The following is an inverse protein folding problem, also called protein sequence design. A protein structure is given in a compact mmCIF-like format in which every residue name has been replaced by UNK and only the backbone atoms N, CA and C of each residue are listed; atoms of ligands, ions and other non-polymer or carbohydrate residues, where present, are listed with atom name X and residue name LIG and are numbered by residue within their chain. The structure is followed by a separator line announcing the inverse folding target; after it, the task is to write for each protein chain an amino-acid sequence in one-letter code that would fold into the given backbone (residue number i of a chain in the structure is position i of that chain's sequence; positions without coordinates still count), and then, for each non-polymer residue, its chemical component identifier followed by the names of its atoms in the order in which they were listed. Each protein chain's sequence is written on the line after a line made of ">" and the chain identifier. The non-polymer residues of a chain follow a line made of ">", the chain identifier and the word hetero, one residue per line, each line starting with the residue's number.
data_IF_296878507631
#
_entry.id   IF_296878507631
#
_cell.length_a   1.000
_cell.length_b   1.000
_cell.length_c   1.000
_cell.angle_alpha   90.00
_cell.angle_beta   90.00
_cell.angle_gamma   90.00
#
_symmetry.space_group_name_H-M   'P 1'
#
loop_
_entity.id
_entity.type
_entity.pdbx_description
1 polymer ?
#
# COMPACT_ATOMS: atom_id res chain seq x y z
N UNK A 1 13.98 -3.52 -8.12
CA UNK A 1 13.16 -2.01 -8.02
C UNK A 1 12.39 -1.73 -6.57
N UNK A 2 12.47 -0.56 -5.92
CA UNK A 2 11.90 0.28 -5.34
C UNK A 2 10.51 0.10 -5.61
N UNK A 3 9.63 0.06 -4.45
CA UNK A 3 8.11 0.25 -4.35
C UNK A 3 8.02 1.26 -3.61
N UNK A 4 7.21 2.19 -3.58
CA UNK A 4 6.60 2.91 -2.25
C UNK A 4 4.91 2.62 -1.92
N UNK A 5 5.11 2.26 -0.66
CA UNK A 5 3.75 1.55 -0.14
C UNK A 5 3.12 2.40 0.69
N UNK A 6 1.70 2.52 0.43
CA UNK A 6 1.01 3.48 1.36
C UNK A 6 -0.15 2.10 2.06
N UNK A 7 -0.79 1.93 3.12
CA UNK A 7 -2.12 1.33 3.60
C UNK A 7 -2.84 2.39 4.53
N UNK A 8 -4.45 2.21 4.21
CA UNK A 8 -5.18 2.57 5.02
C UNK A 8 -5.64 1.17 5.43
N UNK A 9 -5.85 1.64 6.86
CA UNK A 9 -6.52 0.48 7.93
C UNK A 9 -7.54 0.82 9.04
N UNK A 10 -8.24 0.21 9.34
CA UNK A 10 -9.69 0.36 10.44
C UNK A 10 -9.48 1.00 12.03
N UNK A 11 -8.53 2.36 11.45
CA UNK A 11 -7.72 2.99 13.29
C UNK A 11 -6.68 2.16 13.54
N UNK A 12 -6.14 2.43 14.62
CA UNK A 12 -5.41 1.50 15.64
C UNK A 12 -5.38 0.06 15.65
N UNK A 13 -4.27 -0.99 14.98
CA UNK A 13 -5.30 -2.11 15.41
C UNK A 13 -6.18 -2.79 14.43
N UNK A 14 -6.84 -2.24 13.84
CA UNK A 14 -7.56 -2.21 12.86
C UNK A 14 -7.32 -2.93 11.29
N UNK A 15 -7.97 -3.81 10.92
CA UNK A 15 -7.90 -4.50 9.86
C UNK A 15 -7.76 -3.57 8.47
N UNK A 16 -7.05 -4.11 7.36
CA UNK A 16 -6.22 -3.48 6.04
C UNK A 16 -7.53 -3.12 5.59
N UNK A 17 -7.44 -2.38 4.96
CA UNK A 17 -8.48 -1.47 3.43
C UNK A 17 -8.14 -1.40 2.75
N UNK A 18 -7.05 -0.82 2.07
CA UNK A 18 -6.51 -0.47 1.07
C UNK A 18 -4.89 -0.61 1.03
N UNK A 19 -4.46 -0.64 0.00
CA UNK A 19 -3.00 -0.53 -0.09
C UNK A 19 -2.72 -0.49 -1.30
N UNK A 20 -1.48 0.25 -1.65
CA UNK A 20 -0.82 0.86 -2.93
C UNK A 20 0.76 0.96 -2.94
N UNK A 21 1.25 0.12 -4.14
CA UNK A 21 2.31 0.52 -4.60
C UNK A 21 2.92 1.34 -5.58
N UNK A 22 3.68 1.60 -5.49
CA UNK A 22 4.14 2.40 -6.16
C UNK A 22 5.31 2.56 -6.34
N UNK A 23 5.82 2.22 -8.12
CA UNK A 23 7.33 1.66 -8.78
C UNK A 23 8.17 2.56 -8.57
N UNK A 24 9.26 2.41 -8.54
CA UNK A 24 10.43 4.15 -8.67
C UNK A 24 10.53 4.06 -10.01
N UNK A 25 10.15 3.15 -11.16
CA UNK A 25 10.02 3.39 -12.74
C UNK A 25 8.98 2.97 -13.09
N UNK A 26 8.52 3.32 -14.02
CA UNK A 26 7.09 3.28 -15.00
C UNK A 26 6.05 3.72 -13.93
N UNK A 27 5.08 3.31 -14.78
CA UNK A 27 3.62 4.33 -14.48
C UNK A 27 2.44 2.88 -13.69
N UNK A 28 2.91 1.64 -14.09
CA UNK A 28 2.18 0.45 -13.73
C UNK A 28 2.13 0.63 -11.83
N UNK A 29 1.34 1.75 -11.12
CA UNK A 29 0.85 1.47 -10.06
C UNK A 29 -0.24 0.20 -9.62
N UNK A 30 0.17 -0.48 -8.29
CA UNK A 30 -0.84 -1.48 -7.72
C UNK A 30 -1.42 -0.40 -6.43
N UNK A 31 -2.98 -1.30 -7.00
CA UNK A 31 -3.63 -0.52 -6.00
C UNK A 31 -5.23 -1.54 -6.01
N UNK A 32 -5.07 -1.97 -4.59
CA UNK A 32 -6.41 -2.62 -4.34
C UNK A 32 -6.71 -2.16 -2.98
N UNK A 33 -8.23 -2.43 -2.52
CA UNK A 33 -9.42 -2.57 -1.44
C UNK A 33 -9.84 -3.54 -1.28
N UNK A 34 -9.77 -3.71 -0.16
CA UNK A 34 -10.07 -5.17 0.31
C UNK A 34 -11.96 -5.02 0.80
N UNK A 35 -12.59 -6.04 1.56
CA UNK A 35 -13.94 -6.09 2.06
C UNK A 35 -13.80 -5.46 3.17
N UNK A 36 -15.28 -4.62 3.44
CA UNK A 36 -15.29 -3.07 4.57
C UNK A 36 -15.33 -4.00 5.35
N UNK A 37 -14.34 -3.96 6.96
CA UNK A 37 -15.04 -4.47 8.46
C UNK A 37 -16.63 -4.23 8.41
N UNK A 38 -16.93 -4.47 8.92
CA UNK A 38 -18.52 -4.54 9.73
C UNK A 38 -18.54 -3.35 10.57
N UNK A 39 -17.98 -3.05 11.03
CA UNK A 39 -17.73 -1.62 12.19
C UNK A 39 -16.35 -0.78 11.54
N UNK A 40 -16.68 0.16 11.14
CA UNK A 40 -15.71 1.04 10.81
C UNK A 40 -15.35 2.34 11.85
N UNK A 41 -14.15 2.23 12.00
CA UNK A 41 -13.84 3.59 13.15
C UNK A 41 -14.71 4.86 12.56
N UNK A 42 -15.05 5.89 13.53
CA UNK A 42 -15.85 6.87 12.84
C UNK A 42 -14.79 7.99 11.92
N UNK A 43 -13.73 8.25 12.29
CA UNK A 43 -12.23 9.24 11.94
C UNK A 43 -12.46 8.64 10.21
N UNK A 44 -11.46 7.03 10.14
CA UNK A 44 -12.00 5.72 9.14
C UNK A 44 -13.34 6.05 8.23
N UNK A 45 -14.16 6.03 8.40
CA UNK A 45 -15.63 6.52 7.98
C UNK A 45 -15.43 7.45 7.10
N UNK A 46 -15.39 8.56 8.11
CA UNK A 46 -15.30 10.31 7.44
C UNK A 46 -14.12 10.79 6.56
N UNK A 47 -12.99 9.59 6.60
CA UNK A 47 -11.38 10.25 6.23
C UNK A 47 -10.77 9.57 5.18
N UNK A 48 -11.21 8.42 5.31
CA UNK A 48 -10.70 7.47 4.51
C UNK A 48 -11.76 6.61 3.47
N UNK A 49 -12.94 6.58 3.85
CA UNK A 49 -13.99 5.64 3.05
C UNK A 49 -14.28 6.17 1.95
N UNK A 50 -14.95 7.98 1.65
CA UNK A 50 -15.25 8.68 0.63
C UNK A 50 -14.01 9.01 -0.23
N UNK A 51 -13.11 8.22 -0.01
CA UNK A 51 -11.93 8.87 -0.90
C UNK A 51 -11.54 7.21 -1.33
N UNK A 52 -12.05 5.96 -1.10
CA UNK A 52 -11.47 4.73 -1.82
C UNK A 52 -11.38 4.70 -3.26
N UNK A 53 -12.04 5.35 -3.92
CA UNK A 53 -12.40 4.95 -5.41
C UNK A 53 -11.97 6.46 -6.24
N UNK A 54 -11.31 7.27 -5.42
CA UNK A 54 -10.63 8.34 -5.89
C UNK A 54 -9.21 8.02 -6.47
N UNK A 55 -8.92 6.86 -7.54
CA UNK A 55 -7.39 6.75 -8.05
C UNK A 55 -7.86 6.33 -9.62
N UNK A 56 -7.16 6.45 -10.91
CA UNK A 56 -7.52 5.96 -11.94
C UNK A 56 -8.12 4.41 -12.17
N UNK A 57 -9.00 4.91 -13.46
CA UNK A 57 -9.69 3.97 -14.16
C UNK A 57 -8.52 3.00 -15.01
N UNK A 58 -9.36 1.44 -14.36
CA UNK A 58 -8.33 0.55 -14.32
C UNK A 58 -6.96 -0.37 -13.32
N UNK A 59 -6.66 0.93 -12.27
CA UNK A 59 -6.18 0.63 -11.29
C UNK A 59 -6.75 0.39 -9.69
N UNK A 60 -8.04 0.51 -9.89
CA UNK A 60 -9.06 0.26 -8.92
C UNK A 60 -9.38 -1.39 -8.64
N UNK A 61 -8.71 -1.93 -8.04
CA UNK A 61 -9.47 -3.19 -7.86
C UNK A 61 -9.59 -3.64 -6.59
N UNK A 62 -11.14 -3.96 -6.74
CA UNK A 62 -11.46 -4.28 -5.10
C UNK A 62 -11.83 -5.99 -5.14
N UNK A 63 -11.15 -6.48 -4.29
CA UNK A 63 -11.05 -8.06 -4.19
C UNK A 63 -10.74 -8.42 -2.72
N UNK A 64 -11.00 -9.74 -2.93
CA UNK A 64 -11.10 -10.93 -1.62
C UNK A 64 -9.33 -10.48 -1.34
N UNK A 65 -8.80 -10.67 0.34
CA UNK A 65 -7.66 -10.33 0.76
C UNK A 65 -7.01 -11.58 0.24
N UNK A 66 -7.56 -12.71 -0.49
CA UNK A 66 -6.31 -13.59 -1.12
C UNK A 66 -6.66 -13.42 -2.74
N UNK A 67 -7.88 -13.24 -2.95
CA UNK A 67 -7.48 -12.45 -4.63
C UNK A 67 -6.27 -11.45 -4.63
N UNK A 68 -6.31 -10.32 -3.86
CA UNK A 68 -5.36 -9.45 -3.60
C UNK A 68 -4.04 -9.44 -3.67
N UNK A 69 -3.30 -10.95 -2.99
CA UNK A 69 -2.76 -11.50 -2.90
C UNK A 69 -2.15 -12.17 -3.90
N UNK A 70 -2.84 -12.76 -4.53
CA UNK A 70 -2.39 -13.19 -5.95
C UNK A 70 -1.99 -12.25 -6.66
N UNK A 71 -3.05 -11.48 -6.81
CA UNK A 71 -2.72 -9.91 -7.76
C UNK A 71 -1.58 -9.05 -7.68
N UNK A 72 -0.95 -9.28 -5.77
CA UNK A 72 0.37 -8.66 -5.64
C UNK A 72 1.42 -9.59 -5.87
N UNK A 73 1.52 -10.80 -6.09
CA UNK A 73 2.60 -12.15 -6.46
C UNK A 73 2.17 -11.88 -8.36
N UNK A 74 1.32 -11.72 -8.96
CA UNK A 74 1.56 -11.39 -10.29
C UNK A 74 2.22 -10.13 -10.74
N UNK A 75 1.78 -8.93 -9.94
CA UNK A 75 2.51 -7.86 -10.00
C UNK A 75 4.22 -7.71 -9.96
N UNK A 76 4.70 -8.44 -8.67
CA UNK A 76 5.74 -8.77 -8.69
C UNK A 76 6.82 -9.55 -9.33
N UNK A 77 6.21 -10.22 -9.68
CA UNK A 77 6.57 -11.37 -10.56
C UNK A 77 7.60 -11.31 -11.31
N UNK A 78 8.17 -10.62 -11.91
CA UNK A 78 9.10 -9.86 -13.15
C UNK A 78 10.02 -8.94 -12.59
N UNK A 79 10.03 -9.44 -11.43
CA UNK A 79 10.72 -8.40 -10.38
C UNK A 79 11.89 -9.36 -9.49
N UNK A 80 12.86 -10.02 -9.60
CA UNK A 80 13.59 -10.93 -9.03
C UNK A 80 13.65 -10.28 -7.52
N UNK A 81 13.93 -8.68 -7.10
CA UNK A 81 14.51 -8.33 -5.94
C UNK A 81 13.65 -7.08 -5.68
N UNK A 82 12.43 -7.50 -5.01
CA UNK A 82 11.36 -6.23 -5.33
C UNK A 82 11.81 -5.69 -3.62
N UNK A 83 11.93 -4.67 -3.53
CA UNK A 83 12.26 -3.54 -2.03
C UNK A 83 11.05 -2.50 -1.83
N UNK A 84 10.26 -3.13 -0.92
CA UNK A 84 8.94 -2.25 -0.24
C UNK A 84 9.50 -1.33 0.93
N UNK A 85 9.62 0.08 0.26
CA UNK A 85 9.46 0.95 0.88
C UNK A 85 8.40 1.86 1.67
N UNK A 86 8.21 1.74 3.18
CA UNK A 86 7.31 2.41 3.60
C UNK A 86 7.75 3.84 4.62
N UNK A 87 7.40 4.52 5.30
CA UNK A 87 7.25 5.82 6.28
C UNK A 87 7.02 4.84 7.36
N UNK A 88 5.89 4.19 7.64
CA UNK A 88 5.25 3.68 8.74
C UNK A 88 5.47 2.16 9.16
N UNK A 89 5.29 1.92 10.27
CA UNK A 89 5.89 0.45 10.34
C UNK A 89 4.01 -0.27 10.39
N UNK A 90 3.48 -0.34 10.56
CA UNK A 90 2.21 -0.27 10.12
C UNK A 90 1.56 -0.71 8.87
N UNK A 91 2.35 0.32 7.75
CA UNK A 91 2.02 -0.13 6.54
C UNK A 91 3.04 -1.52 6.02
N UNK A 92 4.30 -1.42 6.89
CA UNK A 92 4.93 -3.15 6.37
C UNK A 92 4.31 -4.41 7.25
N UNK A 93 3.21 -4.16 7.93
CA UNK A 93 2.64 -4.66 8.86
C UNK A 93 1.54 -5.73 8.05
N UNK A 94 1.20 -4.40 7.62
CA UNK A 94 -0.64 -5.26 6.47
C UNK A 94 -0.18 -5.35 5.19
N UNK A 95 1.23 -5.24 4.70
CA UNK A 95 1.83 -5.73 3.51
C UNK A 95 2.03 -7.30 4.02
N UNK A 96 3.09 -7.52 4.82
CA UNK A 96 3.97 -8.54 4.94
C UNK A 96 2.14 -10.00 5.73
N UNK A 97 1.42 -9.03 6.02
CA UNK A 97 0.20 -9.91 6.20
C UNK A 97 -0.60 -10.57 5.21
N UNK A 98 -0.47 -9.92 4.22
CA UNK A 98 -1.54 -10.03 2.78
C UNK A 98 -0.85 -10.71 1.91
N UNK A 99 0.68 -11.48 2.57
CA UNK A 99 1.42 -12.06 2.02
C UNK A 99 1.31 -13.92 2.66
N UNK A 100 0.81 -13.48 3.45
CA UNK A 100 0.23 -14.78 3.84
C UNK A 100 -1.49 -15.15 3.22
N UNK A 101 -1.51 -16.28 2.48
CA UNK A 101 -2.47 -16.96 1.91
C UNK A 101 -2.95 -18.15 2.81
N UNK A 102 -2.47 -18.42 4.01
CA UNK A 102 -3.58 -19.15 4.60
C UNK A 102 -2.29 -20.05 5.45
N UNK A 103 -2.77 -21.31 5.80
CA UNK A 103 -1.55 -21.70 7.38
C UNK A 103 -0.60 -22.54 6.86
N UNK A 104 0.47 -21.54 7.02
CA UNK A 104 1.79 -21.84 6.60
C UNK A 104 2.06 -21.97 5.06
N UNK A 105 1.33 -21.01 4.02
CA UNK A 105 1.27 -20.68 3.06
C UNK A 105 1.63 -18.93 2.38
N UNK A 106 2.15 -18.74 1.78
CA UNK A 106 2.13 -17.38 1.41
C UNK A 106 2.50 -17.19 -0.32
N UNK A 107 2.58 -16.34 -0.58
CA UNK A 107 2.47 -15.93 -2.15
C UNK A 107 4.16 -16.13 -2.55
N UNK A 108 4.19 -16.65 -3.65
CA UNK A 108 5.73 -17.00 -4.67
C UNK A 108 6.16 -15.68 -5.05
N UNK A 109 7.15 -15.49 -4.04
CA UNK A 109 7.99 -14.52 -4.44
C UNK A 109 9.86 -14.60 -4.39
N UNK A 110 10.29 -14.33 -5.75
CA UNK A 110 11.81 -14.92 -5.77
C UNK A 110 12.74 -14.07 -4.79
N UNK A 111 12.59 -12.86 -4.09
CA UNK A 111 13.08 -12.51 -3.13
C UNK A 111 12.35 -10.80 -3.18
N UNK A 112 12.85 -10.87 -1.13
CA UNK A 112 11.62 -9.64 -0.94
C UNK A 112 12.60 -9.15 0.29
N UNK A 113 12.95 -7.63 -0.26
CA UNK A 113 13.29 -6.29 0.70
C UNK A 113 12.59 -5.20 1.51
N UNK A 114 12.27 -5.62 2.80
CA UNK A 114 11.79 -4.32 3.10
C UNK A 114 12.53 -3.55 3.80
N UNK A 115 11.82 -1.97 3.54
CA UNK A 115 12.75 -0.60 4.41
C UNK A 115 11.58 0.19 4.54
N UNK A 116 12.17 0.50 5.99
CA UNK A 116 11.57 1.33 7.10
C UNK A 116 12.37 2.98 7.27
N UNK A 117 12.09 3.81 6.22
CA UNK A 117 12.83 5.20 6.67
C UNK A 117 11.85 6.21 7.57
N UNK A 118 12.99 6.37 8.30
CA UNK A 118 12.40 7.76 8.76
C UNK A 118 12.35 9.02 8.08
N UNK A 119 11.32 9.39 8.07
CA UNK A 119 10.98 10.75 7.32
C UNK A 119 10.70 11.78 8.03
N UNK A 120 11.23 12.04 8.97
CA UNK A 120 11.17 13.14 9.34
C UNK A 120 10.73 14.55 9.13
N UNK A 121 9.99 15.14 9.70
CA UNK A 121 9.10 16.55 8.89
C UNK A 121 8.18 16.36 7.45
N UNK A 122 8.51 14.71 7.42
CA UNK A 122 7.50 14.64 6.23
C UNK A 122 6.11 13.78 6.73
N UNK A 123 4.81 14.40 5.91
CA UNK A 123 3.49 13.69 6.39
C UNK A 123 3.29 13.43 4.98
N UNK A 124 2.85 12.16 4.43
CA UNK A 124 2.23 11.83 3.31
C UNK A 124 0.75 12.48 3.11
N UNK A 125 0.27 12.87 4.16
CA UNK A 125 -1.15 13.14 4.13
C UNK A 125 -1.18 14.52 3.65
N UNK A 126 -0.12 15.63 4.29
CA UNK A 126 -0.12 16.83 4.00
C UNK A 126 0.69 16.69 2.57
N UNK A 127 1.04 15.94 2.26
CA UNK A 127 2.18 16.52 0.26
C UNK A 127 0.90 15.74 -0.59
N UNK A 128 0.35 14.90 -0.04
CA UNK A 128 -0.41 13.88 -1.30
C UNK A 128 -1.93 14.72 -1.83
N UNK A 129 -1.82 14.52 -2.94
CA UNK A 129 -3.40 14.67 -4.03
C UNK A 129 -4.54 14.63 -2.96
N UNK A 130 -4.81 13.60 -2.86
CA UNK A 130 -5.91 13.20 -2.20
C UNK A 130 -5.32 12.37 -0.73
N UNK A 131 -5.23 13.13 -0.04
CA UNK A 131 -4.95 12.47 1.68
C UNK A 131 -5.98 11.52 2.07
N UNK A 132 -5.06 10.34 2.70
CA UNK A 132 -5.98 9.28 3.11
C UNK A 132 -6.59 8.47 2.01
N UNK A 133 -5.79 8.40 1.04
CA UNK A 133 -5.84 7.58 -0.06
C UNK A 133 -4.64 7.27 -0.37
N UNK A 134 -4.53 5.84 -0.20
CA UNK A 134 -3.00 4.61 -0.44
C UNK A 134 -2.06 5.15 -1.60
N UNK A 135 -3.08 5.07 -2.71
CA UNK A 135 -2.42 5.18 -4.27
C UNK A 135 -1.52 6.95 -4.24
N UNK A 136 -2.51 8.19 -3.68
CA UNK A 136 -1.82 8.71 -3.81
C UNK A 136 -0.21 9.79 -2.52
N UNK A 137 -1.33 9.07 -1.26
CA UNK A 137 -0.09 8.77 -0.49
C UNK A 137 1.38 7.95 -0.56
N UNK A 138 1.39 6.80 -0.98
CA UNK A 138 2.25 6.46 -2.01
C UNK A 138 3.14 7.11 -2.77
N UNK A 139 2.74 7.63 -3.56
CA UNK A 139 2.72 8.64 -4.85
C UNK A 139 3.89 10.40 -3.85
N UNK A 140 3.03 10.60 -2.97
CA UNK A 140 3.92 11.87 -2.27
C UNK A 140 5.05 11.25 -1.51
N UNK A 141 4.87 9.78 -1.00
CA UNK A 141 6.21 9.28 -0.34
C UNK A 141 7.38 8.95 -1.57
N UNK A 142 6.98 8.38 -2.47
CA UNK A 142 8.08 8.32 -3.27
C UNK A 142 8.60 9.70 -4.13
N UNK A 143 8.01 10.31 -4.13
CA UNK A 143 7.96 12.01 -4.39
C UNK A 143 9.48 12.73 -3.38
N UNK A 144 8.82 12.29 -2.06
CA UNK A 144 9.81 12.64 -1.01
C UNK A 144 11.27 12.03 -1.15
N UNK A 145 11.17 10.70 -1.45
CA UNK A 145 12.06 9.95 -1.39
C UNK A 145 13.09 9.95 -2.08
N UNK A 146 12.70 9.77 -3.45
CA UNK A 146 13.45 10.40 -5.19
C UNK A 146 14.12 11.96 -4.49
N UNK A 147 13.26 12.68 -4.06
CA UNK A 147 13.53 14.34 -3.92
C UNK A 147 15.38 14.20 -2.96
N UNK A 148 15.02 13.68 -1.62
CA UNK A 148 15.87 13.63 -0.71
C UNK A 148 17.03 13.60 -1.21
N UNK A 149 17.34 12.12 -1.81
CA UNK A 149 18.25 11.50 -3.12
C UNK A 149 18.77 12.18 -4.15
N UNK A 150 18.34 12.90 -4.82
CA UNK A 150 18.82 13.70 -5.44
C UNK A 150 19.79 14.38 -5.67
#
# INVERSE_FOLDING_TARGET
>A
MRYFLDTEYNGFGGELISLALVPEYGDQDFYVSLPLPAEIHPWVAQNVIPYLRFVPQGVDHQLSRVEAALHLEAYLANDRDPMVVADWPDDLAHFCSLLVTGPGEMIDLDGLHLELINAAGFSAAANSKKPHNALHDAHALKDFYLGSVA
#
